data_IF_687350149837
#
_entry.id   IF_687350149837
#
_cell.length_a   1.000
_cell.length_b   1.000
_cell.length_c   1.000
_cell.angle_alpha   90.00
_cell.angle_beta   90.00
_cell.angle_gamma   90.00
#
_symmetry.space_group_name_H-M   'P 1'
#
loop_
_entity.id
_entity.type
_entity.pdbx_description
1 polymer ?
#
# COMPACT_ATOMS: atom_id res chain seq x y z
N UNK A 1 0.65 26.04 6.59
CA UNK A 1 0.24 24.60 5.59
C UNK A 1 -1.81 25.14 5.52
N UNK A 2 -2.11 25.48 6.71
CA UNK A 2 -3.64 26.18 6.57
C UNK A 2 -4.08 26.22 5.04
N UNK A 3 -3.20 26.76 4.28
CA UNK A 3 -4.22 27.73 3.32
C UNK A 3 -4.22 26.74 2.14
N UNK A 4 -2.83 25.51 2.08
CA UNK A 4 -2.68 24.05 1.03
C UNK A 4 -3.42 23.01 1.53
N UNK A 5 -3.65 22.56 2.50
CA UNK A 5 -4.17 21.86 3.44
C UNK A 5 -6.21 21.94 3.25
N UNK A 6 -6.68 23.24 3.96
CA UNK A 6 -7.81 23.65 3.15
C UNK A 6 -8.50 24.55 2.47
N UNK A 7 -7.84 24.37 1.20
CA UNK A 7 -8.43 24.42 -0.42
C UNK A 7 -9.41 24.16 -0.74
N UNK A 8 -10.35 25.15 -1.23
CA UNK A 8 -11.19 24.90 -2.23
C UNK A 8 -10.85 23.98 -3.57
N UNK A 9 -11.07 22.75 -3.61
CA UNK A 9 -10.33 21.79 -4.43
C UNK A 9 -11.21 22.24 -6.13
N UNK A 10 -12.21 23.01 -5.99
CA UNK A 10 -12.91 23.20 -7.36
C UNK A 10 -12.25 23.99 -7.48
N UNK A 11 -11.35 25.31 -7.37
CA UNK A 11 -10.94 26.04 -7.58
C UNK A 11 -9.35 26.13 -8.36
N UNK A 12 -9.01 27.02 -9.72
CA UNK A 12 -7.45 26.98 -9.92
C UNK A 12 -7.07 26.94 -8.85
N UNK A 13 -5.73 26.04 -8.88
CA UNK A 13 -4.51 25.93 -7.74
C UNK A 13 -3.28 27.23 -8.77
N UNK A 14 -2.75 27.73 -7.82
CA UNK A 14 -1.21 28.36 -8.45
C UNK A 14 -0.38 27.32 -8.62
N UNK A 15 0.30 27.73 -9.95
CA UNK A 15 1.74 26.46 -10.42
C UNK A 15 3.14 27.32 -9.97
N UNK A 16 3.91 26.65 -9.34
CA UNK A 16 3.59 25.38 -8.74
C UNK A 16 2.94 25.09 -7.51
N UNK A 17 1.99 23.63 -7.85
CA UNK A 17 1.28 23.45 -6.38
C UNK A 17 1.96 23.46 -5.67
N UNK A 18 1.70 24.51 -4.08
CA UNK A 18 2.35 24.78 -2.89
C UNK A 18 2.25 23.68 -1.74
N UNK A 19 1.44 22.42 -2.46
CA UNK A 19 0.99 21.37 -1.79
C UNK A 19 2.80 20.32 -2.18
N UNK A 20 2.97 20.66 -2.99
CA UNK A 20 4.24 19.92 -3.73
C UNK A 20 6.04 20.77 -3.16
N UNK A 21 5.91 20.08 -2.14
CA UNK A 21 7.48 20.59 -1.38
C UNK A 21 8.70 19.57 -1.95
N UNK A 22 9.54 20.58 -1.86
CA UNK A 22 10.97 20.44 -2.01
C UNK A 22 11.73 20.84 -1.30
N UNK A 23 12.44 19.31 -0.60
CA UNK A 23 13.25 19.68 0.58
C UNK A 23 14.86 19.12 0.01
N UNK A 24 15.01 18.51 -0.64
CA UNK A 24 16.63 18.07 -1.88
C UNK A 24 16.28 18.26 -3.36
N UNK A 25 16.66 18.80 -3.74
CA UNK A 25 17.39 19.27 -4.98
C UNK A 25 17.21 18.27 -6.02
N UNK A 26 17.32 17.17 -5.98
CA UNK A 26 17.28 15.79 -6.65
C UNK A 26 15.35 15.59 -6.77
N UNK A 27 14.79 15.99 -5.90
CA UNK A 27 13.37 16.00 -6.51
C UNK A 27 12.82 16.83 -7.28
N UNK A 28 13.20 18.14 -7.54
CA UNK A 28 12.82 18.97 -8.78
C UNK A 28 12.45 18.34 -10.31
N UNK A 29 13.13 17.62 -10.32
CA UNK A 29 12.73 16.69 -12.12
C UNK A 29 11.73 15.84 -11.83
N UNK A 30 10.79 15.52 -10.92
CA UNK A 30 9.47 14.62 -10.40
C UNK A 30 8.80 15.85 -10.56
N UNK A 31 8.71 17.00 -10.19
CA UNK A 31 8.00 17.97 -9.88
C UNK A 31 7.32 18.35 -11.72
N UNK A 32 5.91 18.04 -12.12
CA UNK A 32 6.14 19.18 -13.30
C UNK A 32 5.69 20.51 -12.76
N UNK A 33 6.18 21.81 -13.39
CA UNK A 33 5.47 22.88 -12.58
C UNK A 33 4.62 23.60 -13.26
N UNK A 34 3.83 22.33 -14.04
CA UNK A 34 2.14 23.48 -14.19
C UNK A 34 1.22 22.75 -14.79
N UNK A 35 1.42 21.23 -13.48
CA UNK A 35 0.68 20.75 -12.65
C UNK A 35 -0.22 20.96 -11.35
N UNK A 36 -1.26 20.51 -10.82
CA UNK A 36 -1.60 20.36 -9.35
C UNK A 36 -2.24 19.02 -8.95
N UNK A 37 -2.42 18.71 -7.68
CA UNK A 37 -3.02 17.37 -7.30
C UNK A 37 -4.22 18.13 -7.44
N UNK A 38 -4.84 17.37 -7.50
CA UNK A 38 -6.59 17.01 -7.81
C UNK A 38 -7.28 15.94 -7.21
N UNK A 39 -8.06 16.70 -6.38
CA UNK A 39 -9.26 15.34 -5.41
C UNK A 39 -10.47 14.82 -6.43
N UNK A 40 -10.07 14.22 -6.92
CA UNK A 40 -10.71 12.91 -8.20
C UNK A 40 -11.99 12.67 -7.70
N UNK A 41 -12.05 12.10 -6.09
CA UNK A 41 -13.46 11.51 -5.62
C UNK A 41 -13.34 11.96 -4.10
N UNK A 42 -14.62 11.84 -3.48
CA UNK A 42 -14.87 11.49 -1.96
C UNK A 42 -15.85 11.13 -1.57
N UNK A 43 -16.08 9.59 -0.22
CA UNK A 43 -17.25 9.42 0.06
C UNK A 43 -16.60 8.15 0.61
N UNK A 44 -15.44 7.48 0.49
CA UNK A 44 -14.69 6.57 1.60
C UNK A 44 -14.66 6.49 2.68
N UNK A 45 -15.23 5.33 3.34
CA UNK A 45 -14.38 5.56 5.12
C UNK A 45 -13.04 5.49 5.17
N UNK A 46 -12.96 4.69 4.56
CA UNK A 46 -10.79 4.62 4.63
C UNK A 46 -10.86 3.71 3.22
N UNK A 47 -10.16 4.51 2.25
CA UNK A 47 -9.71 4.56 1.30
C UNK A 47 -8.34 3.38 0.79
N UNK A 48 -8.25 2.54 0.40
CA UNK A 48 -6.81 1.38 0.79
C UNK A 48 -6.43 0.85 -0.50
N UNK A 49 -5.53 0.25 -0.92
CA UNK A 49 -5.00 -0.52 -1.98
C UNK A 49 -5.31 -0.38 -3.48
N UNK A 50 -4.89 0.79 -3.58
CA UNK A 50 -4.78 1.38 -5.39
C UNK A 50 -3.70 0.53 -6.07
N UNK A 51 -4.64 0.47 -7.34
CA UNK A 51 -4.01 -0.34 -8.33
C UNK A 51 -4.57 0.26 -9.66
N UNK A 52 -3.67 0.29 -10.36
CA UNK A 52 -3.55 1.12 -12.15
C UNK A 52 -4.28 -0.46 -13.26
N UNK A 53 -5.35 -0.33 -13.47
CA UNK A 53 -5.17 -1.10 -14.86
C UNK A 53 -5.09 -0.44 -15.74
N UNK A 54 -4.04 -0.08 -16.90
CA UNK A 54 -4.29 0.46 -17.78
C UNK A 54 -4.65 0.14 -19.21
N UNK A 55 -4.86 -1.06 -19.18
CA UNK A 55 -5.93 -1.92 -20.53
C UNK A 55 -7.52 -1.28 -20.09
N UNK A 56 -7.47 -0.72 -18.49
CA UNK A 56 -9.27 -0.48 -18.80
C UNK A 56 -9.04 1.07 -18.92
N UNK A 57 -7.88 1.33 -18.58
CA UNK A 57 -8.13 3.07 -18.40
C UNK A 57 -8.09 3.36 -16.90
N UNK A 58 -8.38 2.55 -15.57
CA UNK A 58 -8.58 2.75 -14.47
C UNK A 58 -7.60 2.68 -13.81
N UNK A 59 -8.73 3.28 -12.54
CA UNK A 59 -8.18 3.25 -11.03
C UNK A 59 -9.10 2.32 -10.60
N UNK A 60 -8.32 0.97 -9.63
CA UNK A 60 -9.63 0.67 -8.73
C UNK A 60 -9.18 0.74 -7.46
N UNK A 61 -9.59 0.50 -6.57
CA UNK A 61 -9.21 0.48 -4.88
C UNK A 61 -10.44 0.16 -4.14
N UNK A 62 -9.59 -0.01 -2.64
CA UNK A 62 -10.74 -0.44 -1.75
C UNK A 62 -11.68 0.45 -1.02
N UNK A 63 -12.63 0.83 -0.39
CA UNK A 63 -12.92 1.18 0.51
C UNK A 63 -13.71 0.14 1.73
N UNK A 64 -12.83 -0.54 2.54
CA UNK A 64 -12.25 -1.63 3.39
C UNK A 64 -14.05 -1.84 4.22
N UNK A 65 -14.32 -0.26 4.93
CA UNK A 65 -15.65 -0.68 5.93
C UNK A 65 -16.65 -0.69 5.67
N UNK A 66 -16.97 -0.47 4.10
CA UNK A 66 -18.08 -0.07 3.30
C UNK A 66 -18.04 -1.38 2.45
N UNK A 67 -17.14 -2.31 2.74
CA UNK A 67 -16.99 -4.26 2.15
C UNK A 67 -17.24 -3.91 0.44
N UNK A 68 -16.60 -3.04 0.12
CA UNK A 68 -16.77 -2.75 -1.56
C UNK A 68 -15.27 -2.60 -2.07
N UNK A 69 -14.90 -2.71 -3.13
CA UNK A 69 -14.41 -2.15 -3.83
C UNK A 69 -14.61 -1.01 -5.13
N UNK A 70 -13.97 0.06 -5.27
CA UNK A 70 -14.54 1.29 -6.33
C UNK A 70 -13.51 1.06 -7.50
N UNK A 71 -13.93 1.76 -8.33
CA UNK A 71 -13.29 1.74 -10.08
C UNK A 71 -13.34 3.49 -10.27
N UNK A 72 -12.54 3.87 -10.59
CA UNK A 72 -12.24 5.40 -11.61
C UNK A 72 -11.79 5.34 -12.67
N UNK A 73 -12.82 5.77 -13.77
CA UNK A 73 -12.48 5.85 -14.82
C UNK A 73 -12.02 6.90 -15.55
N UNK A 74 -10.72 6.62 -16.36
CA UNK A 74 -9.80 8.07 -16.72
C UNK A 74 -10.46 8.95 -17.90
N UNK A 75 -11.45 7.77 -18.71
CA UNK A 75 -12.04 8.46 -19.69
C UNK A 75 -13.08 9.03 -19.64
N UNK A 76 -13.99 8.79 -18.10
CA UNK A 76 -15.12 9.25 -18.29
C UNK A 76 -15.32 10.20 -16.67
N UNK A 77 -14.12 10.66 -15.98
CA UNK A 77 -13.67 10.72 -14.87
C UNK A 77 -14.81 10.63 -13.66
N UNK A 78 -15.58 9.11 -13.83
CA UNK A 78 -16.92 8.95 -12.97
C UNK A 78 -15.93 7.45 -12.18
N UNK A 79 -16.66 7.36 -10.32
CA UNK A 79 -16.50 6.44 -9.88
C UNK A 79 -17.78 5.61 -10.11
N UNK A 80 -17.41 4.52 -10.03
CA UNK A 80 -18.39 3.10 -9.74
C UNK A 80 -17.83 2.35 -8.92
N UNK A 81 -19.15 1.34 -8.13
CA UNK A 81 -18.29 0.23 -7.52
C UNK A 81 -18.16 -0.95 -8.35
N UNK A 82 -16.82 -1.12 -8.48
CA UNK A 82 -16.12 -2.40 -9.23
C UNK A 82 -16.41 -3.29 -8.23
N UNK A 83 -16.71 -4.03 -7.11
CA UNK A 83 -16.89 -5.24 -6.68
C UNK A 83 -17.31 -4.68 -5.17
N UNK A 84 -19.38 -5.35 -5.08
CA UNK A 84 -19.35 -5.50 -3.68
C UNK A 84 -21.15 -6.79 -3.31
N UNK A 85 -20.00 -7.56 -2.38
CA UNK A 85 -19.59 -7.50 -1.36
C UNK A 85 -17.62 -7.65 -1.19
N UNK A 86 -17.18 -6.87 -1.24
CA UNK A 86 -15.41 -7.20 -1.90
C UNK A 86 -14.65 -8.01 -0.36
N UNK A 87 -15.56 -8.69 0.50
CA UNK A 87 -15.06 -9.38 1.88
C UNK A 87 -13.83 -8.41 2.66
N UNK A 88 -14.19 -7.40 2.46
CA UNK A 88 -13.09 -6.49 3.02
C UNK A 88 -11.66 -6.01 2.21
N UNK A 89 -11.77 -6.18 0.97
CA UNK A 89 -10.77 -5.63 0.30
C UNK A 89 -9.74 -4.63 0.51
N UNK A 90 -8.49 -5.09 0.74
CA UNK A 90 -7.72 -4.34 1.19
C UNK A 90 -6.56 -3.89 0.34
N UNK A 91 -5.43 -4.24 0.24
CA UNK A 91 -4.22 -3.99 -0.84
C UNK A 91 -4.59 -5.12 -2.12
N UNK A 92 -4.08 -4.26 -3.19
CA UNK A 92 -4.54 -4.44 -4.76
C UNK A 92 -3.29 -4.80 -5.36
N UNK A 93 -2.71 -5.62 -6.24
CA UNK A 93 -2.10 -5.24 -7.06
C UNK A 93 -2.18 -6.22 -8.44
N UNK A 94 -2.01 -6.05 -9.76
CA UNK A 94 -1.48 -7.03 -10.86
C UNK A 94 -0.64 -7.94 -10.94
N UNK A 95 -1.36 -9.43 -11.24
CA UNK A 95 -0.23 -9.83 -11.60
C UNK A 95 0.25 -10.04 -12.86
N UNK A 96 1.61 -11.06 -13.70
CA UNK A 96 2.00 -10.85 -14.72
C UNK A 96 1.61 -11.02 -15.39
N UNK A 97 -0.18 -11.92 -15.49
CA UNK A 97 -1.23 -12.02 -16.57
C UNK A 97 -2.19 -10.89 -16.77
N UNK A 98 -2.02 -9.71 -15.96
CA UNK A 98 -3.21 -8.38 -15.91
C UNK A 98 -4.15 -8.72 -15.12
N UNK A 99 -3.96 -9.87 -14.23
CA UNK A 99 -4.94 -10.32 -13.17
C UNK A 99 -4.91 -9.58 -12.25
N UNK A 100 -6.01 -9.02 -11.39
CA UNK A 100 -6.15 -8.60 -10.19
C UNK A 100 -5.89 -9.41 -8.71
N UNK A 101 -4.68 -9.49 -8.08
CA UNK A 101 -4.91 -10.20 -6.85
C UNK A 101 -5.16 -8.91 -5.58
N UNK A 102 -5.99 -9.28 -4.23
CA UNK A 102 -6.33 -8.72 -3.68
C UNK A 102 -5.91 -9.18 -2.11
N UNK A 103 -5.87 -8.76 -1.35
CA UNK A 103 -5.92 -9.10 0.35
C UNK A 103 -7.03 -8.76 0.73
N UNK A 104 -7.35 -9.70 1.50
CA UNK A 104 -8.90 -9.53 1.92
C UNK A 104 -8.96 -10.11 3.32
N UNK A 105 -9.44 -8.94 4.31
CA UNK A 105 -9.75 -9.14 5.74
C UNK A 105 -10.16 -10.44 6.17
N UNK A 106 -11.24 -10.90 4.75
CA UNK A 106 -11.65 -12.41 5.31
C UNK A 106 -10.66 -13.32 5.55
N UNK A 107 -9.75 -13.09 5.80
CA UNK A 107 -8.31 -13.64 6.00
C UNK A 107 -7.57 -14.52 4.62
N UNK A 108 -7.85 -14.01 3.45
CA UNK A 108 -7.10 -14.43 2.34
C UNK A 108 -7.01 -13.65 1.63
N UNK A 109 -5.50 -14.55 0.78
CA UNK A 109 -5.23 -13.56 -0.57
C UNK A 109 -6.13 -14.04 -1.85
N UNK A 110 -6.54 -13.38 -2.83
CA UNK A 110 -7.23 -14.22 -3.85
C UNK A 110 -6.71 -13.41 -5.26
N UNK A 111 -7.25 -13.83 -5.96
CA UNK A 111 -6.82 -13.60 -7.98
C UNK A 111 -8.32 -13.67 -8.37
N UNK A 112 -8.52 -12.53 -9.01
CA UNK A 112 -9.97 -12.61 -9.95
C UNK A 112 -9.97 -12.54 -11.27
N UNK A 113 -9.98 -13.88 -11.96
CA UNK A 113 -9.75 -14.56 -13.07
C UNK A 113 -10.35 -13.44 -14.37
N UNK A 114 -10.10 -13.61 -15.52
CA UNK A 114 -10.70 -13.00 -16.40
C UNK A 114 -12.22 -13.18 -16.86
N UNK A 115 -12.46 -13.88 -16.20
CA UNK A 115 -14.31 -14.54 -16.07
C UNK A 115 -15.25 -13.74 -14.66
N UNK A 116 -14.11 -12.98 -14.02
CA UNK A 116 -14.42 -12.45 -12.89
C UNK A 116 -14.95 -13.65 -11.19
N UNK A 117 -14.43 -14.58 -12.19
CA UNK A 117 -14.60 -15.52 -10.56
C UNK A 117 -12.98 -15.53 -9.62
N UNK A 118 -13.35 -15.58 -8.49
CA UNK A 118 -12.62 -15.49 -8.08
C UNK A 118 -11.65 -17.05 -7.24
N UNK A 119 -10.48 -16.95 -7.31
CA UNK A 119 -9.54 -18.14 -6.78
C UNK A 119 -8.73 -17.38 -5.63
N UNK A 120 -9.08 -18.47 -4.67
CA UNK A 120 -8.43 -18.52 -3.21
C UNK A 120 -7.19 -18.90 -3.44
N UNK A 121 -5.96 -18.12 -3.32
CA UNK A 121 -4.79 -18.14 -3.42
C UNK A 121 -3.77 -19.36 -2.15
N UNK A 122 -4.15 -18.22 -1.02
CA UNK A 122 -4.34 -18.80 -0.04
C UNK A 122 -5.09 -17.76 1.49
N UNK A 123 -5.60 -18.80 2.50
CA UNK A 123 -6.50 -18.84 3.16
C UNK A 123 -5.70 -19.19 4.62
N UNK A 124 -4.99 -20.21 4.56
CA UNK A 124 -4.08 -20.69 5.60
C UNK A 124 -2.63 -21.33 5.48
N UNK A 125 -2.08 -21.22 6.48
CA UNK A 125 -0.69 -21.84 7.02
C UNK A 125 -0.29 -22.61 7.96
N UNK A 126 -0.24 -24.03 7.63
CA UNK A 126 0.34 -25.30 8.00
C UNK A 126 -1.09 -25.37 9.58
N UNK A 127 -2.06 -25.41 8.57
CA UNK A 127 -3.73 -25.45 9.35
C UNK A 127 -3.85 -24.24 9.63
N UNK A 128 -3.31 -23.36 9.96
CA UNK A 128 -3.96 -21.97 10.64
C UNK A 128 -4.31 -21.21 9.78
N UNK A 129 -5.23 -20.58 9.74
CA UNK A 129 -5.86 -19.51 9.31
C UNK A 129 -4.85 -17.86 9.11
N UNK A 130 -4.65 -17.44 8.27
CA UNK A 130 -4.27 -15.78 7.94
C UNK A 130 -4.42 -15.07 9.07
N UNK A 131 -4.09 -13.84 9.45
CA UNK A 131 -4.01 -12.97 10.10
C UNK A 131 -5.32 -12.54 9.82
N UNK A 132 -4.94 -11.25 8.91
CA UNK A 132 -5.75 -10.56 8.23
C UNK A 132 -4.44 -9.84 6.42
N UNK A 133 -4.50 -10.34 5.86
CA UNK A 133 -3.66 -10.05 4.61
C UNK A 133 -3.68 -8.58 3.99
N UNK A 134 -2.76 -7.88 4.21
CA UNK A 134 -2.76 -6.20 4.76
C UNK A 134 -2.60 -5.76 2.78
N UNK A 135 -1.20 -5.51 2.63
CA UNK A 135 -0.72 -5.19 0.97
C UNK A 135 0.19 -6.29 0.54
N UNK A 136 0.15 -6.59 -0.67
CA UNK A 136 0.53 -7.43 -1.90
C UNK A 136 1.41 -6.82 -2.69
N UNK A 137 2.63 -7.72 -3.47
CA UNK A 137 3.21 -7.31 -4.45
C UNK A 137 3.45 -8.65 -5.61
N UNK A 138 3.51 -8.20 -6.64
CA UNK A 138 3.98 -9.85 -7.48
C UNK A 138 5.82 -9.16 -7.89
N UNK A 139 6.71 -10.64 -7.98
CA UNK A 139 7.81 -10.75 -7.93
C UNK A 139 7.43 -10.62 -10.27
N UNK A 140 9.13 -10.59 -10.78
CA UNK A 140 8.64 -11.29 -12.11
C UNK A 140 8.57 -12.65 -12.49
N UNK A 141 9.38 -13.28 -11.57
CA UNK A 141 9.15 -14.49 -11.45
C UNK A 141 7.60 -15.26 -11.51
N UNK A 142 6.64 -14.28 -10.98
CA UNK A 142 5.18 -14.30 -10.71
C UNK A 142 4.87 -14.60 -9.12
N UNK A 143 5.66 -15.06 -8.57
CA UNK A 143 5.43 -14.73 -6.84
C UNK A 143 4.87 -14.14 -5.98
N UNK A 144 4.07 -14.28 -5.24
CA UNK A 144 2.90 -12.71 -4.89
C UNK A 144 3.48 -12.95 -3.17
N UNK A 145 3.99 -11.62 -2.97
CA UNK A 145 4.40 -11.12 -1.61
C UNK A 145 3.42 -10.60 -1.23
N UNK A 146 3.02 -10.76 0.12
CA UNK A 146 2.33 -10.04 0.80
C UNK A 146 2.63 -10.09 2.30
N UNK A 147 1.67 -9.36 3.22
CA UNK A 147 1.86 -8.71 4.75
C UNK A 147 0.75 -9.36 5.11
N UNK A 148 0.91 -9.55 6.87
CA UNK A 148 -0.29 -10.49 7.10
C UNK A 148 -0.37 -9.75 8.52
N UNK A 149 -0.52 -8.46 8.95
CA UNK A 149 -0.33 -7.96 10.20
C UNK A 149 -1.71 -8.09 11.28
N UNK A 150 -2.84 -8.65 10.45
CA UNK A 150 -4.17 -8.74 11.27
C UNK A 150 -5.07 -7.64 11.84
N UNK A 151 -5.05 -6.84 10.77
CA UNK A 151 -5.87 -5.49 11.11
C UNK A 151 -7.48 -5.89 11.08
N UNK A 152 -8.05 -6.41 9.93
CA UNK A 152 -9.00 -7.04 9.78
C UNK A 152 -10.03 -8.05 11.03
N UNK A 153 -8.86 -8.12 11.97
CA UNK A 153 -9.53 -9.17 13.16
C UNK A 153 -9.47 -8.10 14.14
N UNK A 154 -8.80 -7.33 14.33
CA UNK A 154 -8.87 -6.57 15.71
C UNK A 154 -10.37 -6.02 16.24
N UNK A 155 -11.32 -5.68 15.07
CA UNK A 155 -12.75 -4.80 15.22
C UNK A 155 -13.66 -5.61 13.61
N UNK A 156 -14.90 -5.25 13.60
CA UNK A 156 -15.58 -5.08 12.60
C UNK A 156 -15.69 -4.31 12.05
N UNK A 157 -14.99 -3.16 12.22
CA UNK A 157 -14.85 -1.99 10.99
C UNK A 157 -14.63 -2.47 10.08
N UNK A 158 -13.52 -2.95 10.13
CA UNK A 158 -12.40 -3.86 8.40
C UNK A 158 -12.22 -5.08 8.54
N UNK A 159 -13.47 -5.68 9.23
CA UNK A 159 -13.35 -7.28 9.04
C UNK A 159 -14.00 -7.92 9.82
N UNK A 160 -13.90 -8.81 9.89
CA UNK A 160 -14.60 -9.66 11.31
C UNK A 160 -13.51 -10.27 12.56
N UNK A 161 -13.58 -9.64 13.77
CA UNK A 161 -13.19 -9.85 14.73
C UNK A 161 -12.42 -11.15 15.27
N UNK A 162 -11.56 -11.67 15.36
CA UNK A 162 -11.18 -13.01 15.55
C UNK A 162 -9.56 -12.88 16.11
N UNK A 163 -9.40 -13.76 16.45
CA UNK A 163 -8.06 -14.31 17.56
C UNK A 163 -6.85 -14.64 16.53
N UNK A 164 -5.67 -14.29 16.55
CA UNK A 164 -4.21 -14.40 15.44
C UNK A 164 -4.30 -16.22 16.54
N UNK A 165 -3.45 -16.84 14.94
CA UNK A 165 -3.25 -17.98 15.02
C UNK A 165 -1.70 -18.23 14.57
N UNK A 166 -1.54 -17.38 13.93
CA UNK A 166 -0.05 -17.02 13.26
C UNK A 166 0.43 -15.61 13.74
N UNK A 167 1.88 -15.82 13.97
CA UNK A 167 2.79 -14.16 14.29
C UNK A 167 2.30 -14.21 13.16
N UNK A 168 2.24 -12.63 13.15
CA UNK A 168 2.40 -11.26 12.64
C UNK A 168 3.90 -11.46 11.33
N UNK A 169 3.47 -11.63 9.98
CA UNK A 169 4.21 -12.32 9.46
C UNK A 169 4.61 -11.76 7.78
N UNK A 170 5.43 -11.76 7.11
CA UNK A 170 4.95 -11.72 5.56
C UNK A 170 5.99 -13.13 5.06
N UNK A 171 4.55 -13.11 3.64
CA UNK A 171 4.66 -14.40 3.23
C UNK A 171 5.20 -14.33 1.49
N UNK A 172 5.47 -15.63 0.71
CA UNK A 172 5.56 -15.53 -0.73
C UNK A 172 5.01 -16.90 -0.84
N UNK A 173 3.92 -16.77 -1.71
CA UNK A 173 3.21 -17.48 -2.57
C UNK A 173 4.11 -18.14 -3.65
N UNK A 174 4.15 -19.17 -4.29
CA UNK A 174 4.80 -19.94 -5.30
C UNK A 174 3.71 -19.86 -6.25
N UNK A 175 3.93 -19.40 -7.68
CA UNK A 175 2.61 -19.18 -8.69
C UNK A 175 2.27 -19.94 -9.53
N UNK A 176 3.24 -21.29 -9.25
CA UNK A 176 2.89 -22.47 -9.90
C UNK A 176 2.45 -23.84 -8.80
N UNK A 177 2.70 -23.62 -8.02
CA UNK A 177 2.02 -25.10 -6.61
C UNK A 177 1.10 -24.08 -5.27
N UNK A 178 1.05 -23.32 -5.57
CA UNK A 178 0.29 -22.21 -4.58
C UNK A 178 0.78 -23.09 -3.01
N UNK A 179 2.30 -22.91 -2.64
CA UNK A 179 2.76 -23.68 -1.41
C UNK A 179 3.50 -22.35 -1.22
N UNK A 180 3.02 -21.39 -0.08
CA UNK A 180 3.56 -20.52 1.05
C UNK A 180 4.42 -20.85 1.61
N UNK A 181 5.95 -19.94 1.40
CA UNK A 181 6.88 -19.70 2.54
C UNK A 181 7.15 -18.45 3.37
N UNK A 182 7.26 -19.02 4.70
CA UNK A 182 7.59 -17.14 5.33
C UNK A 182 8.85 -16.67 4.93
N UNK A 183 8.87 -15.21 4.79
CA UNK A 183 9.93 -14.31 3.98
C UNK A 183 10.22 -13.74 5.49
N UNK A 184 9.87 -13.24 5.96
CA UNK A 184 9.97 -12.58 7.54
C UNK A 184 8.80 -12.75 8.45
N UNK A 185 9.41 -12.83 9.56
CA UNK A 185 8.62 -12.96 10.39
C UNK A 185 9.24 -11.71 12.00
N UNK A 186 10.02 -10.77 11.50
CA UNK A 186 10.75 -10.60 12.59
C UNK A 186 10.18 -8.25 12.91
N UNK A 187 9.04 -8.77 11.96
CA UNK A 187 8.44 -7.00 11.96
C UNK A 187 7.11 -7.24 12.92
N UNK A 188 7.09 -6.30 13.27
CA UNK A 188 5.55 -6.10 14.52
C UNK A 188 4.45 -6.37 14.07
N UNK A 189 3.88 -5.17 12.82
CA UNK A 189 3.34 -5.04 12.14
C UNK A 189 3.37 -4.61 10.47
N UNK A 190 3.78 -5.69 9.40
CA UNK A 190 4.31 -5.57 8.40
C UNK A 190 3.00 -5.29 7.55
N UNK A 191 3.20 -3.70 6.91
CA UNK A 191 2.21 -3.34 6.28
C UNK A 191 2.38 -3.08 4.57
N UNK A 192 2.47 -1.82 4.17
CA UNK A 192 2.64 -2.12 2.63
C UNK A 192 4.12 -2.43 2.75
N UNK A 193 4.02 -2.96 1.28
CA UNK A 193 5.46 -3.16 0.80
C UNK A 193 6.02 -3.08 -0.87
N UNK A 194 6.99 -3.00 -1.11
CA UNK A 194 7.22 -2.77 -2.62
C UNK A 194 9.06 -3.25 -2.67
N UNK A 195 9.13 -3.94 -4.23
CA UNK A 195 10.59 -4.23 -4.35
C UNK A 195 11.10 -2.90 -5.08
N UNK A 196 12.53 -2.98 -5.21
CA UNK A 196 13.06 -2.05 -5.47
C UNK A 196 12.97 -2.42 -7.20
N UNK A 197 13.28 -1.86 -8.35
CA UNK A 197 13.20 -1.63 -9.79
C UNK A 197 13.90 -2.75 -10.36
N UNK A 198 15.36 -3.04 -9.96
CA UNK A 198 15.80 -4.39 -10.50
C UNK A 198 15.61 -5.61 -9.70
N UNK A 199 14.65 -5.91 -8.50
CA UNK A 199 13.73 -6.52 -7.74
C UNK A 199 14.94 -7.03 -6.46
N UNK A 200 16.32 -6.76 -6.79
CA UNK A 200 17.13 -7.42 -5.42
C UNK A 200 16.90 -6.89 -3.87
N UNK A 201 15.89 -5.74 -3.69
CA UNK A 201 15.53 -5.48 -2.13
C UNK A 201 14.10 -5.77 -2.29
N UNK A 202 13.73 -5.92 -1.11
CA UNK A 202 12.47 -5.54 -0.66
C UNK A 202 12.57 -4.37 -0.06
N UNK A 203 11.86 -3.33 0.03
CA UNK A 203 10.88 -2.83 1.40
C UNK A 203 9.98 -3.41 2.20
N UNK A 204 9.39 -2.90 3.15
CA UNK A 204 8.26 -3.38 4.22
C UNK A 204 8.26 -1.95 5.05
N UNK A 205 6.73 -1.54 5.18
CA UNK A 205 6.40 -0.89 6.05
C UNK A 205 6.07 -1.71 7.64
N UNK A 206 7.08 -1.19 8.73
CA UNK A 206 6.20 -1.40 10.31
C UNK A 206 5.57 -0.68 10.39
N UNK A 207 4.16 -0.65 10.75
CA UNK A 207 3.22 0.14 11.50
C UNK A 207 3.20 -0.28 13.18
N UNK A 208 4.43 -1.32 13.68
CA UNK A 208 3.81 -1.63 14.95
C UNK A 208 3.79 -0.57 16.21
N UNK A 209 4.05 0.62 15.95
CA UNK A 209 3.53 1.63 16.64
C UNK A 209 2.22 2.06 16.81
N UNK A 210 0.91 0.93 16.08
CA UNK A 210 0.19 1.74 16.66
C UNK A 210 -0.39 0.49 17.48
N UNK A 211 0.40 -0.55 18.10
CA UNK A 211 -0.16 -1.58 19.06
C UNK A 211 0.93 -1.78 20.14
N UNK A 212 2.11 -1.30 19.78
CA UNK A 212 3.26 -1.24 20.65
C UNK A 212 3.72 0.30 21.03
N UNK A 213 3.56 0.64 22.32
CA UNK A 213 4.42 2.15 22.61
C UNK A 213 5.37 2.37 22.10
N UNK A 214 6.13 3.35 21.80
CA UNK A 214 7.41 3.55 21.74
C UNK A 214 8.06 2.86 20.47
N UNK A 215 7.59 1.84 19.75
CA UNK A 215 7.52 1.43 18.68
C UNK A 215 7.94 2.08 17.51
N UNK A 216 9.35 2.06 16.74
CA UNK A 216 9.70 3.07 15.36
C UNK A 216 8.62 2.89 14.36
N UNK A 217 8.24 3.76 13.87
CA UNK A 217 7.74 4.24 12.48
C UNK A 217 8.86 4.08 11.54
N UNK A 218 8.56 2.90 10.59
CA UNK A 218 9.88 2.86 9.55
C UNK A 218 9.29 1.77 8.56
N UNK A 219 10.00 2.03 7.55
CA UNK A 219 10.34 1.09 6.29
C UNK A 219 12.10 0.84 6.29
N UNK A 220 11.42 -0.89 6.69
CA UNK A 220 12.77 -1.28 6.43
C UNK A 220 13.23 -1.75 4.86
N UNK A 221 13.96 -2.39 5.00
CA UNK A 221 14.71 -2.47 3.48
C UNK A 221 15.50 -4.03 3.90
N UNK A 222 15.66 -5.09 2.70
CA UNK A 222 15.98 -6.11 2.66
C UNK A 222 16.48 -6.44 1.36
N UNK A 223 17.65 -7.48 1.07
CA UNK A 223 18.17 -8.11 -0.06
C UNK A 223 17.25 -8.97 -0.14
N UNK A 224 16.83 -9.26 -0.93
CA UNK A 224 15.80 -10.18 -2.26
C UNK A 224 17.29 -11.60 -2.41
N UNK A 225 16.93 -12.75 -1.73
CA UNK A 225 18.21 -13.58 -2.54
C UNK A 225 17.86 -15.15 -2.48
N UNK A 226 17.50 -15.59 -3.55
CA UNK A 226 16.60 -16.79 -3.71
C UNK A 226 15.00 -17.02 -3.07
N UNK A 227 14.06 -15.95 -3.56
CA UNK A 227 13.19 -15.70 -3.03
C UNK A 227 13.39 -15.37 -1.75
N UNK A 228 14.32 -14.89 -0.94
CA UNK A 228 14.27 -15.13 1.05
C UNK A 228 14.83 -13.47 1.28
N UNK A 229 14.65 -13.28 2.64
CA UNK A 229 14.80 -12.03 2.38
C UNK A 229 16.29 -11.85 3.71
N UNK A 230 17.22 -10.92 3.08
CA UNK A 230 18.00 -11.04 3.98
C UNK A 230 18.68 -9.60 4.61
N UNK A 231 20.19 -9.45 5.42
CA UNK A 231 20.02 -8.04 5.83
C UNK A 231 19.37 -7.08 5.77
N UNK A 232 18.28 -7.44 6.79
CA UNK A 232 17.32 -6.52 7.39
C UNK A 232 17.99 -5.31 7.99
N UNK A 233 17.63 -4.15 7.31
CA UNK A 233 18.06 -2.50 7.40
C UNK A 233 16.89 -1.11 7.96
N UNK A 234 17.03 -0.35 8.29
CA UNK A 234 16.28 0.54 8.68
C UNK A 234 16.65 1.75 7.04
N UNK A 235 15.27 1.95 6.44
CA UNK A 235 16.10 2.51 4.94
C UNK A 235 15.27 3.77 5.07
N UNK A 236 14.18 4.12 6.05
CA UNK A 236 13.77 5.71 6.66
C UNK A 236 13.18 5.50 7.57
N UNK A 237 12.97 6.71 9.00
CA UNK A 237 12.50 6.33 9.98
C UNK A 237 11.62 8.20 9.95
N UNK A 238 10.59 7.60 10.32
CA UNK A 238 9.11 8.78 9.73
C UNK A 238 9.20 9.54 11.27
N UNK A 239 9.27 9.20 12.49
CA UNK A 239 9.48 10.16 14.00
C UNK A 239 8.02 9.57 14.23
N UNK A 240 7.44 10.69 13.80
CA UNK A 240 5.92 10.94 14.90
C UNK A 240 4.98 10.73 13.38
N UNK A 241 5.36 10.63 12.27
CA UNK A 241 4.20 9.81 10.78
C UNK A 241 4.48 8.68 10.85
N UNK A 242 3.64 7.85 10.73
CA UNK A 242 3.16 6.66 9.90
C UNK A 242 3.01 6.19 9.00
N UNK A 243 4.19 5.33 8.04
CA UNK A 243 4.14 4.87 7.18
C UNK A 243 2.89 3.84 6.79
N UNK A 244 2.17 3.32 5.87
CA UNK A 244 1.15 2.81 5.58
C UNK A 244 1.63 2.11 3.98
N UNK A 245 0.97 2.41 2.95
CA UNK A 245 1.21 1.57 1.82
C UNK A 245 2.14 2.62 0.88
N UNK A 246 3.26 2.05 0.17
CA UNK A 246 3.80 2.98 -0.77
C UNK A 246 3.94 2.45 -2.02
N UNK A 247 5.01 3.10 -3.00
CA UNK A 247 5.64 2.54 -4.51
C UNK A 247 6.54 2.78 -4.26
N UNK A 248 7.62 2.02 -5.26
CA UNK A 248 9.07 2.62 -6.02
C UNK A 248 8.35 3.45 -7.59
N UNK A 249 9.27 4.03 -7.46
CA UNK A 249 9.35 4.66 -9.17
C UNK A 249 10.44 3.94 -9.81
N UNK A 250 10.50 4.24 -11.27
CA UNK A 250 11.96 3.21 -11.75
C UNK A 250 12.82 3.67 -12.16
N UNK A 251 13.10 5.21 -10.97
CA UNK A 251 14.64 5.60 -10.77
C UNK A 251 15.07 5.51 -9.15
N UNK A 252 14.21 4.49 -8.35
CA UNK A 252 14.33 3.68 -7.69
C UNK A 252 13.21 4.54 -6.15
N UNK A 253 13.09 5.71 -6.15
CA UNK A 253 12.48 6.74 -5.43
C UNK A 253 11.23 6.24 -4.81
N UNK A 254 11.37 5.71 -3.55
CA UNK A 254 9.75 5.43 -2.49
C UNK A 254 9.52 6.36 -2.44
N UNK A 255 7.98 6.28 -2.83
CA UNK A 255 6.52 7.47 -2.75
C UNK A 255 5.88 6.54 -1.88
N UNK A 256 6.10 7.37 -0.63
CA UNK A 256 5.57 6.49 1.14
C UNK A 256 4.11 7.24 1.30
N UNK A 257 2.76 6.71 1.60
CA UNK A 257 1.40 7.27 2.28
C UNK A 257 2.03 6.93 3.51
N UNK A 258 1.86 8.68 4.33
CA UNK A 258 2.01 8.83 5.58
C UNK A 258 0.63 9.47 6.41
N UNK A 259 0.15 8.80 7.26
CA UNK A 259 -0.53 9.52 8.79
C UNK A 259 -0.11 9.78 9.77
N UNK A 260 -0.76 10.63 10.63
CA UNK A 260 -0.87 10.17 12.38
C UNK A 260 0.18 11.17 12.34
N UNK A 261 0.67 11.67 11.57
CA UNK A 261 1.96 12.43 11.81
C UNK A 261 1.57 13.96 12.27
N UNK A 262 0.13 14.59 11.78
CA UNK A 262 -0.13 15.92 12.04
C UNK A 262 0.18 16.77 10.02
N UNK A 263 -0.37 17.95 10.08
CA UNK A 263 -0.66 18.48 8.69
C UNK A 263 0.40 19.10 8.04
N UNK A 264 1.46 18.75 8.80
CA UNK A 264 2.74 19.07 8.71
C UNK A 264 3.54 17.75 7.85
N UNK A 265 3.31 16.50 7.72
CA UNK A 265 3.76 15.55 7.64
C UNK A 265 2.64 14.60 7.03
N UNK A 266 1.61 14.45 7.19
CA UNK A 266 1.22 13.78 6.28
C UNK A 266 0.73 13.83 4.94
N UNK A 267 0.18 12.81 4.41
CA UNK A 267 0.31 13.01 2.62
C UNK A 267 1.03 12.03 2.37
N UNK A 268 1.99 12.21 1.35
CA UNK A 268 3.01 11.62 0.98
C UNK A 268 4.69 12.49 1.12
N UNK A 269 5.19 11.47 1.08
CA UNK A 269 7.01 11.66 1.96
C UNK A 269 7.74 10.44 0.99
N UNK A 270 8.84 11.18 -0.37
CA UNK A 270 9.58 11.09 -1.48
C UNK A 270 10.68 10.67 -0.67
N UNK A 271 11.75 9.29 -0.88
CA UNK A 271 12.71 8.92 -0.76
C UNK A 271 13.80 8.81 -1.63
N UNK A 272 14.68 8.84 -1.85
CA UNK A 272 16.06 8.91 -2.79
C UNK A 272 16.39 7.13 -2.38
N UNK A 273 16.65 6.63 -3.37
CA UNK A 273 17.41 4.99 -3.08
C UNK A 273 17.99 4.85 -2.44
N UNK A 274 18.95 5.94 -1.48
CA UNK A 274 19.58 5.77 -0.44
C UNK A 274 19.00 6.21 0.92
N UNK A 275 17.45 6.69 0.86
CA UNK A 275 17.05 6.58 2.41
C UNK A 275 16.85 8.33 2.61
N UNK A 276 17.10 8.65 2.20
CA UNK A 276 17.49 10.42 1.98
C UNK A 276 15.57 10.76 1.83
N UNK A 277 15.07 11.61 2.49
CA UNK A 277 13.60 12.17 2.22
C UNK A 277 14.11 13.33 1.51
N UNK A 278 13.44 13.32 0.12
CA UNK A 278 13.97 14.10 -0.51
C UNK A 278 12.48 15.58 -1.20
N UNK A 279 11.14 15.05 -0.76
CA UNK A 279 10.57 15.58 -0.93
C UNK A 279 9.10 15.06 -0.30
N UNK A 280 7.88 16.47 -0.26
CA UNK A 280 6.55 15.84 0.45
C UNK A 280 5.42 16.13 -0.51
N UNK A 281 4.30 15.88 -0.51
CA UNK A 281 3.19 16.56 -1.22
C UNK A 281 2.50 16.17 -0.27
N UNK A 282 1.96 17.07 0.32
CA UNK A 282 0.75 17.92 1.68
C UNK A 282 -0.61 17.49 1.04
N UNK A 283 -1.08 16.32 2.01
CA UNK A 283 -2.65 16.63 1.51
C UNK A 283 -3.54 16.31 2.58
N UNK A 284 -4.85 16.93 2.26
CA UNK A 284 -5.84 17.26 3.25
C UNK A 284 -5.87 15.83 4.72
N UNK A 285 -5.83 14.99 4.37
CA UNK A 285 -6.16 13.29 4.82
C UNK A 285 -5.25 12.71 4.92
N UNK A 286 -4.99 12.43 6.12
CA UNK A 286 -3.66 10.97 6.27
C UNK A 286 -3.87 10.14 4.65
N UNK A 287 -2.51 9.99 4.01
CA UNK A 287 -2.55 8.37 3.12
C UNK A 287 -2.01 6.94 3.56
N UNK A 288 -3.23 6.31 3.01
CA UNK A 288 -2.73 4.98 3.33
C UNK A 288 -2.50 4.15 2.20
#
# INVERSE_FOLDING_TARGET
>A
LDFILDRDWNQPVRYPDPAVQVIDQRFRQYILGSSAIERIWTGARWAEGPVWFGDMRSLVWSDIPNNRMLRWSEETGEVSVFREPSNNANGNTRDRQGRLITCEHQRRVTRTEYDGTVTVLMDSFEGKRLNAPNDVVVHPDGGIWFTDPGYGIHWHYEGIKGDFELPTRTYRIDPETLEAIVVDEELEKPNGLAFSPNYSRLYIADTGASHVPDYPRQILQFDVVDNRLSNKRVFADFGQASPDGFRVDVDGNVWAGVSWGGPDFDGVQVFTPDGTLMGAIHLPEGVA
#
